data_IF_142635274505
#
_entry.id   IF_142635274505
#
_cell.length_a   1.000
_cell.length_b   1.000
_cell.length_c   1.000
_cell.angle_alpha   90.00
_cell.angle_beta   90.00
_cell.angle_gamma   90.00
#
_symmetry.space_group_name_H-M   'P 1'
#
loop_
_entity.id
_entity.type
_entity.pdbx_description
1 polymer ?
#
# COMPACT_ATOMS: atom_id res chain seq x y z
N UNK A 1 -11.45 5.89 1.55
CA UNK A 1 -9.91 4.98 1.97
C UNK A 1 -9.89 4.08 0.70
N UNK A 2 -8.76 4.36 0.26
CA UNK A 2 -8.01 3.52 -0.58
C UNK A 2 -6.59 3.27 0.23
N UNK A 3 -6.38 1.56 0.29
CA UNK A 3 -5.19 1.35 1.25
C UNK A 3 -4.89 -0.11 -0.03
N UNK A 4 -3.08 0.85 -0.45
CA UNK A 4 -2.72 -0.16 -1.51
C UNK A 4 -1.12 -0.79 -0.27
N UNK A 5 -1.05 -1.88 -0.91
CA UNK A 5 0.03 -2.81 -1.02
C UNK A 5 1.40 -3.30 -1.75
N UNK A 6 2.44 -3.16 -1.84
CA UNK A 6 3.43 -3.77 -2.74
C UNK A 6 3.97 -5.01 -2.78
N UNK A 7 3.14 -6.12 -1.82
CA UNK A 7 3.56 -7.66 -2.16
C UNK A 7 2.40 -8.68 -2.42
N UNK A 8 2.21 -9.50 -3.07
CA UNK A 8 1.46 -10.44 -3.87
C UNK A 8 1.16 -11.18 -2.52
N UNK A 9 2.00 -11.56 -1.75
CA UNK A 9 1.26 -13.02 -0.52
C UNK A 9 0.78 -12.04 0.68
N UNK A 10 1.48 -11.04 1.09
CA UNK A 10 0.83 -10.15 2.10
C UNK A 10 0.08 -9.08 1.94
N UNK A 11 -0.41 -9.14 0.61
CA UNK A 11 -1.49 -8.09 0.41
C UNK A 11 -2.51 -8.75 0.12
N UNK A 12 -2.84 -10.30 0.06
CA UNK A 12 -3.58 -10.89 -0.48
C UNK A 12 -4.43 -10.79 1.19
N UNK A 13 -3.92 -11.38 2.16
CA UNK A 13 -4.10 -11.69 3.16
C UNK A 13 -4.43 -10.66 3.84
N UNK A 14 -4.04 -9.11 3.70
CA UNK A 14 -3.95 -7.93 4.24
C UNK A 14 -5.85 -7.43 3.83
N UNK A 15 -6.15 -7.47 2.66
CA UNK A 15 -7.20 -7.51 1.86
C UNK A 15 -8.19 -8.31 1.97
N UNK A 16 -8.22 -9.54 2.38
CA UNK A 16 -9.18 -10.49 3.10
C UNK A 16 -9.53 -9.93 4.28
N UNK A 17 -8.36 -9.60 4.88
CA UNK A 17 -8.90 -9.12 6.49
C UNK A 17 -9.79 -7.75 6.78
N UNK A 18 -9.18 -6.98 5.71
CA UNK A 18 -9.23 -5.31 5.55
C UNK A 18 -10.93 -4.99 5.19
N UNK A 19 -11.72 -5.93 3.84
CA UNK A 19 -12.77 -6.06 3.17
C UNK A 19 -13.52 -6.83 4.06
N UNK A 20 -13.17 -7.28 5.44
CA UNK A 20 -13.70 -7.82 6.18
C UNK A 20 -14.79 -6.94 7.42
N UNK A 21 -13.67 -5.50 7.19
CA UNK A 21 -14.46 -4.19 7.62
C UNK A 21 -15.68 -3.55 7.41
N UNK A 22 -16.78 -3.55 7.97
CA UNK A 22 -17.61 -2.96 6.86
C UNK A 22 -17.86 -1.52 6.70
N UNK A 23 -17.84 -0.69 5.57
CA UNK A 23 -17.84 0.40 5.56
C UNK A 23 -16.60 1.36 5.19
N UNK A 24 -16.22 1.55 4.24
CA UNK A 24 -15.10 2.71 3.68
C UNK A 24 -13.74 1.92 3.56
N UNK A 25 -13.57 0.74 3.18
CA UNK A 25 -11.95 0.80 2.30
C UNK A 25 -11.99 -0.24 1.31
N UNK A 26 -11.46 0.47 0.58
CA UNK A 26 -11.18 -0.52 -1.13
C UNK A 26 -9.88 -1.08 -0.88
N UNK A 27 -9.72 -2.05 -1.30
CA UNK A 27 -8.02 -2.16 -0.73
C UNK A 27 -7.80 -3.05 -2.58
N UNK A 28 -6.72 -2.32 -2.74
CA UNK A 28 -6.20 -2.41 -4.21
C UNK A 28 -4.34 -3.26 -3.90
N UNK A 29 -4.04 -4.19 -4.64
CA UNK A 29 -2.61 -4.55 -4.47
C UNK A 29 -2.25 -4.79 -5.74
N UNK A 30 -0.82 -4.27 -5.92
CA UNK A 30 -0.34 -4.33 -7.03
C UNK A 30 1.64 -4.55 -6.86
N UNK A 31 1.72 -5.59 -7.32
CA UNK A 31 3.37 -6.25 -7.46
C UNK A 31 4.45 -5.50 -8.28
N UNK A 32 4.24 -4.15 -9.16
CA UNK A 32 4.91 -3.79 -10.38
C UNK A 32 6.23 -3.36 -9.34
N UNK A 33 7.25 -4.20 -10.66
CA UNK A 33 8.37 -4.22 -10.18
C UNK A 33 9.35 -2.22 -10.06
N UNK A 34 8.54 -1.24 -10.71
CA UNK A 34 9.04 -0.17 -11.12
C UNK A 34 7.49 0.96 -11.17
N UNK A 35 8.04 1.62 -12.23
CA UNK A 35 7.00 2.92 -12.72
C UNK A 35 5.75 2.22 -13.84
N UNK A 36 4.37 2.08 -13.75
CA UNK A 36 3.91 1.51 -14.29
C UNK A 36 2.61 2.80 -14.38
N UNK A 37 2.00 2.52 -15.43
CA UNK A 37 0.52 3.79 -15.55
C UNK A 37 -0.19 2.98 -14.37
N UNK A 38 -0.88 1.55 -14.14
CA UNK A 38 -0.84 1.36 -12.85
C UNK A 38 -0.76 1.91 -11.49
N UNK A 39 0.59 1.51 -11.55
CA UNK A 39 1.35 1.77 -10.16
C UNK A 39 0.66 3.67 -9.95
N UNK A 40 0.93 4.15 -10.64
CA UNK A 40 0.90 5.63 -11.36
C UNK A 40 -0.74 6.06 -10.82
N UNK A 41 -1.59 5.37 -10.98
CA UNK A 41 -2.80 5.59 -11.11
C UNK A 41 -3.23 5.10 -9.23
N UNK A 42 -2.98 4.46 -9.04
CA UNK A 42 -2.78 4.00 -7.84
C UNK A 42 -1.91 5.08 -6.60
N UNK A 43 -0.85 5.39 -6.86
CA UNK A 43 -0.25 6.30 -6.39
C UNK A 43 -1.29 7.90 -6.19
N UNK A 44 -2.03 8.43 -7.40
CA UNK A 44 -2.51 9.66 -7.18
C UNK A 44 -4.00 9.79 -6.72
N UNK A 45 -5.08 8.51 -6.53
CA UNK A 45 -5.66 7.91 -6.07
C UNK A 45 -5.91 7.57 -5.10
N UNK A 46 -5.11 6.90 -4.56
CA UNK A 46 -5.40 6.70 -2.70
C UNK A 46 -4.85 7.78 -2.07
N UNK A 47 -5.98 7.43 -0.69
CA UNK A 47 -5.43 7.88 0.63
C UNK A 47 -4.52 7.40 1.28
N UNK A 48 -4.58 6.53 1.28
CA UNK A 48 -3.14 5.72 2.17
C UNK A 48 -2.40 4.61 1.50
N UNK A 49 -1.59 4.47 1.44
CA UNK A 49 -0.29 4.08 0.58
C UNK A 49 0.42 3.27 1.90
N UNK A 50 0.25 2.15 1.31
CA UNK A 50 1.43 1.08 2.84
C UNK A 50 2.41 0.21 1.77
N UNK A 51 3.67 0.52 2.06
CA UNK A 51 4.90 0.15 1.44
C UNK A 51 5.16 -0.77 2.39
N UNK A 52 5.68 -1.71 1.43
CA UNK A 52 6.48 -2.67 2.53
C UNK A 52 8.05 -3.20 2.06
N UNK A 53 8.81 -2.33 3.01
CA UNK A 53 9.93 -1.79 3.28
C UNK A 53 10.88 -3.11 3.03
N UNK A 54 10.64 -4.29 3.33
CA UNK A 54 11.75 -5.77 2.79
C UNK A 54 11.72 -5.97 1.57
N UNK A 55 10.63 -5.43 0.88
CA UNK A 55 10.03 -5.81 -0.54
C UNK A 55 9.91 -4.84 -1.56
N UNK A 56 9.84 -4.07 -1.48
CA UNK A 56 9.49 -2.62 -2.14
C UNK A 56 11.25 -1.99 -2.68
N UNK A 57 11.25 -2.23 -3.98
CA UNK A 57 12.79 -1.62 -4.57
C UNK A 57 12.55 -0.11 -4.70
N UNK A 58 13.89 -0.03 -4.49
CA UNK A 58 13.85 2.17 -4.95
C UNK A 58 12.84 2.49 -5.90
N UNK A 59 13.68 1.89 -6.68
CA UNK A 59 12.68 2.64 -7.94
C UNK A 59 10.90 2.92 -7.84
N UNK A 60 10.15 2.00 -7.24
CA UNK A 60 8.95 2.00 -6.86
C UNK A 60 8.69 3.06 -6.07
N UNK A 61 9.41 2.90 -4.68
CA UNK A 61 8.62 3.43 -3.65
C UNK A 61 9.26 5.43 -4.17
N UNK A 62 10.44 5.54 -4.87
CA UNK A 62 10.57 7.16 -5.48
C UNK A 62 9.20 7.18 -6.24
N UNK A 63 9.44 6.27 -7.52
CA UNK A 63 7.66 6.38 -8.14
C UNK A 63 6.62 7.08 -7.38
N UNK A 64 6.14 6.05 -6.27
CA UNK A 64 5.16 6.48 -5.65
C UNK A 64 5.34 7.70 -5.20
N UNK A 65 6.38 8.38 -3.90
CA UNK A 65 6.96 9.54 -3.53
C UNK A 65 6.87 10.38 -4.83
N UNK A 66 6.77 10.41 -5.79
CA UNK A 66 6.62 11.34 -6.81
C UNK A 66 5.25 11.39 -7.12
N UNK A 67 4.52 10.71 -7.12
CA UNK A 67 2.85 10.55 -7.47
C UNK A 67 1.88 10.78 -6.32
N UNK A 68 2.16 10.49 -5.43
CA UNK A 68 1.35 10.66 -3.99
C UNK A 68 1.49 11.47 -3.63
N UNK A 69 2.50 12.25 -3.37
CA UNK A 69 2.33 13.73 -2.82
C UNK A 69 2.63 13.70 -1.51
N UNK A 70 2.03 14.81 -0.86
CA UNK A 70 2.24 15.13 0.29
C UNK A 70 0.74 14.28 1.38
N UNK A 71 0.30 13.11 0.62
CA UNK A 71 -0.93 12.44 1.10
C UNK A 71 0.14 10.78 2.18
N UNK A 72 -0.62 10.60 3.00
CA UNK A 72 -0.02 10.00 3.88
C UNK A 72 0.80 8.34 3.16
N UNK A 73 1.99 7.93 3.58
CA UNK A 73 2.46 7.05 2.92
C UNK A 73 3.62 6.12 4.39
N UNK A 74 2.86 4.74 3.90
CA UNK A 74 2.95 4.22 6.05
C UNK A 74 3.88 3.31 5.09
N UNK A 75 4.80 2.52 6.23
CA UNK A 75 5.58 1.74 6.01
C UNK A 75 5.97 0.88 7.02
N UNK A 76 5.60 0.05 6.34
CA UNK A 76 5.58 -1.38 7.22
C UNK A 76 7.06 -2.09 7.16
N UNK A 77 7.67 -2.15 8.00
CA UNK A 77 8.89 -2.63 8.11
C UNK A 77 8.46 -4.61 8.23
N UNK A 78 7.38 -5.00 8.19
CA UNK A 78 7.36 -6.31 8.29
C UNK A 78 6.57 -7.25 7.22
N UNK A 79 6.97 -8.68 7.05
CA UNK A 79 6.80 -9.49 6.20
C UNK A 79 5.11 -9.94 6.20
N UNK A 80 4.33 -9.85 7.72
CA UNK A 80 3.39 -9.56 8.47
C UNK A 80 2.22 -9.01 8.64
N UNK A 81 1.10 -9.28 8.87
CA UNK A 81 -0.54 -8.47 8.33
C UNK A 81 -0.44 -7.81 9.78
N UNK A 82 -0.43 -8.09 11.34
CA UNK A 82 -0.17 -7.09 12.33
C UNK A 82 0.82 -5.94 11.90
N UNK A 83 1.91 -5.88 11.76
CA UNK A 83 2.64 -4.82 11.49
C UNK A 83 1.66 -4.38 10.06
N UNK A 84 1.19 -4.69 9.18
CA UNK A 84 0.27 -3.23 8.40
C UNK A 84 -0.54 -2.89 8.86
N UNK A 85 -1.31 -3.62 9.74
CA UNK A 85 -2.35 -2.91 10.94
C UNK A 85 -2.01 -1.69 11.57
N UNK A 86 -0.77 -1.67 12.63
CA UNK A 86 -0.51 -1.12 13.63
C UNK A 86 -0.14 0.58 12.55
N UNK A 87 0.62 0.24 11.32
CA UNK A 87 0.62 1.35 10.26
C UNK A 87 -0.45 2.09 9.62
N UNK A 88 -1.49 1.22 9.84
CA UNK A 88 -3.22 2.07 9.62
C UNK A 88 -3.36 3.39 10.91
N UNK A 89 -3.24 1.98 12.04
CA UNK A 89 -3.81 2.36 13.08
C UNK A 89 -3.58 3.85 13.61
N UNK A 90 -2.49 4.49 13.18
CA UNK A 90 -1.84 5.60 13.54
C UNK A 90 -1.77 6.83 12.30
N UNK A 91 -2.72 6.25 11.69
CA UNK A 91 -3.90 7.45 10.18
C UNK A 91 -4.75 7.89 10.81
#
# INVERSE_FOLDING_TARGET
MAIYLLTESASRQAKVVLEKIPALVTVETNADHGGTDRLRALAENSDIFVLNCLSAKHAATDFIRAYHGDKPLAYSQGKGLSNMFHEIEVF
#
